data_IF_579841391159
#
_entry.id   IF_579841391159
#
_cell.length_a   1.000
_cell.length_b   1.000
_cell.length_c   1.000
_cell.angle_alpha   90.00
_cell.angle_beta   90.00
_cell.angle_gamma   90.00
#
_symmetry.space_group_name_H-M   'P 1'
#
loop_
_entity.id
_entity.type
_entity.pdbx_description
1 polymer ?
#
# COMPACT_ATOMS: atom_id res chain seq x y z
N UNK A 1 -9.97 -5.25 -5.82
CA UNK A 1 -8.63 -6.09 -5.58
C UNK A 1 -8.33 -5.71 -4.59
N UNK A 2 -7.78 -6.94 -3.52
CA UNK A 2 -7.33 -6.35 -2.07
C UNK A 2 -5.99 -6.16 -1.83
N UNK A 3 -5.92 -4.68 -1.51
CA UNK A 3 -4.67 -4.12 -0.97
C UNK A 3 -3.86 -5.16 -0.03
N UNK A 4 -2.09 -5.48 -0.24
CA UNK A 4 -1.65 -6.07 0.77
C UNK A 4 -1.90 -5.16 2.17
N UNK A 5 -2.26 -5.64 3.15
CA UNK A 5 -2.69 -5.34 4.68
C UNK A 5 -1.22 -5.91 5.38
N UNK A 6 -1.43 -5.04 6.61
CA UNK A 6 -0.50 -5.40 8.14
C UNK A 6 1.02 -5.14 7.39
N UNK A 7 1.83 -5.93 8.17
CA UNK A 7 3.62 -5.12 8.09
C UNK A 7 4.18 -5.75 6.73
N UNK A 8 3.44 -6.52 6.20
CA UNK A 8 2.99 -6.45 4.81
C UNK A 8 3.37 -5.69 3.67
N UNK A 9 2.01 -4.68 4.17
CA UNK A 9 2.12 -3.79 3.35
C UNK A 9 3.20 -2.49 3.36
N UNK A 10 4.03 -2.72 4.42
CA UNK A 10 4.91 -1.68 4.90
C UNK A 10 6.41 -2.22 4.34
N UNK A 11 6.82 -3.33 3.71
CA UNK A 11 7.43 -3.94 3.02
C UNK A 11 7.74 -3.41 1.51
N UNK A 12 8.91 -3.82 1.25
CA UNK A 12 9.50 -2.59 -0.06
C UNK A 12 8.39 -3.62 -1.54
N UNK A 13 8.33 -4.65 -1.16
CA UNK A 13 7.73 -5.69 -2.42
C UNK A 13 6.32 -5.69 -1.94
N UNK A 14 6.11 -5.53 -0.55
CA UNK A 14 4.28 -5.23 -0.54
C UNK A 14 3.93 -3.66 -0.99
N UNK A 15 4.47 -2.61 -0.87
CA UNK A 15 4.26 -1.38 -1.16
C UNK A 15 4.45 -1.21 -2.48
N UNK A 16 5.67 -2.09 -3.34
CA UNK A 16 5.39 -1.87 -4.95
C UNK A 16 4.10 -2.45 -5.25
N UNK A 17 4.05 -3.65 -4.71
CA UNK A 17 2.73 -4.28 -5.27
C UNK A 17 0.74 -3.90 -5.09
N UNK A 18 1.17 -2.84 -4.05
CA UNK A 18 0.10 -2.04 -3.54
C UNK A 18 -0.15 -0.83 -5.06
N UNK A 19 1.05 -0.01 -5.22
CA UNK A 19 1.21 0.70 -6.24
C UNK A 19 0.92 -0.07 -7.76
N UNK A 20 1.52 -1.00 -7.96
CA UNK A 20 1.30 -2.21 -9.32
C UNK A 20 -0.44 -1.62 -9.37
N UNK A 21 -0.97 -2.78 -8.72
CA UNK A 21 -2.20 -2.71 -7.81
C UNK A 21 -3.19 -1.73 -8.39
N UNK A 22 -2.92 -0.51 -8.09
CA UNK A 22 -3.70 0.90 -7.99
C UNK A 22 -3.70 1.08 -9.34
N UNK A 23 -2.33 1.00 -10.00
CA UNK A 23 -2.49 1.81 -11.40
C UNK A 23 -3.13 0.73 -12.35
N UNK A 24 -2.97 -0.88 -12.32
CA UNK A 24 -3.75 -1.88 -12.74
C UNK A 24 -5.20 -1.51 -13.04
N UNK A 25 -6.08 -0.83 -11.59
CA UNK A 25 -7.24 -0.50 -11.00
C UNK A 25 -7.67 1.00 -12.13
N UNK A 26 -6.43 1.38 -13.07
CA UNK A 26 -6.44 2.52 -13.95
C UNK A 26 -6.18 4.14 -12.60
N UNK A 27 -6.29 3.69 -11.71
CA UNK A 27 -5.85 5.12 -10.69
C UNK A 27 -4.15 5.81 -11.35
N UNK A 28 -4.22 6.92 -11.08
CA UNK A 28 -3.32 7.98 -11.82
C UNK A 28 -1.95 7.40 -10.52
N UNK A 29 -1.06 7.67 -10.98
CA UNK A 29 0.60 6.94 -10.40
C UNK A 29 0.36 7.40 -9.19
N UNK A 30 0.14 9.19 -9.04
CA UNK A 30 0.26 9.91 -7.75
C UNK A 30 -0.58 9.78 -6.28
N UNK A 31 -1.58 9.08 -6.95
CA UNK A 31 -2.99 8.74 -5.77
C UNK A 31 -2.59 7.15 -5.83
N UNK A 32 -2.07 6.65 -6.78
CA UNK A 32 -1.58 4.94 -6.48
C UNK A 32 -0.30 4.99 -5.04
N UNK A 33 0.30 5.95 -5.20
CA UNK A 33 1.37 5.79 -4.23
C UNK A 33 0.77 6.75 -2.68
N UNK A 34 0.10 7.86 -3.09
CA UNK A 34 -0.53 8.72 -1.67
C UNK A 34 -1.43 7.19 -1.06
N UNK A 35 -2.09 6.56 -1.70
CA UNK A 35 -2.62 5.02 -0.98
C UNK A 35 -1.53 4.13 -0.67
N UNK A 36 -0.65 3.66 -0.95
CA UNK A 36 0.01 3.33 -0.90
C UNK A 36 0.69 3.32 0.64
N UNK A 37 1.34 4.56 0.86
CA UNK A 37 1.73 5.32 2.02
C UNK A 37 0.73 5.40 3.02
N UNK A 38 -1.05 5.39 2.79
CA UNK A 38 -1.54 5.58 3.61
C UNK A 38 -1.91 4.32 4.41
N UNK A 39 -1.74 3.45 3.49
CA UNK A 39 -1.70 1.39 3.76
C UNK A 39 -0.75 1.34 4.77
N UNK A 40 0.96 1.69 4.31
CA UNK A 40 2.16 1.74 5.07
C UNK A 40 2.51 2.21 6.31
N UNK A 41 1.59 3.65 6.42
CA UNK A 41 1.50 4.29 7.62
C UNK A 41 0.75 3.24 8.60
N UNK A 42 -0.84 2.62 8.17
CA UNK A 42 -1.54 2.26 8.97
C UNK A 42 -1.39 0.50 9.57
N UNK A 43 -0.12 0.12 8.30
CA UNK A 43 0.57 -0.83 8.90
C UNK A 43 1.60 -0.95 10.33
N UNK A 44 2.28 0.08 10.35
CA UNK A 44 3.12 0.17 11.50
C UNK A 44 1.99 1.16 12.54
N UNK A 45 0.89 1.83 12.57
CA UNK A 45 0.47 1.68 13.42
C UNK A 45 -0.01 0.36 14.08
N UNK A 46 -0.46 -0.48 13.56
CA UNK A 46 -0.84 -2.06 14.18
C UNK A 46 0.40 -2.73 14.47
N UNK A 47 1.43 -2.36 14.59
CA UNK A 47 2.98 -2.89 14.71
C UNK A 47 3.12 -2.71 16.12
N UNK A 48 2.67 -1.24 16.27
CA UNK A 48 2.96 -0.28 17.50
C UNK A 48 1.76 -0.95 19.04
N UNK A 49 0.75 -1.43 18.74
CA UNK A 49 -0.42 -1.92 19.78
C UNK A 49 -0.27 -3.47 19.89
#
# INVERSE_FOLDING_TARGET
>A
MPLIKGKKAATKKGFAENIKREIKAGKPQKQAIAIAYAQARQAKKKSKK
#
